data_IF_565897290206
#
_entry.id   IF_565897290206
#
_cell.length_a   1.000
_cell.length_b   1.000
_cell.length_c   1.000
_cell.angle_alpha   90.00
_cell.angle_beta   90.00
_cell.angle_gamma   90.00
#
_symmetry.space_group_name_H-M   'P 1'
#
loop_
_entity.id
_entity.type
_entity.pdbx_description
1 polymer ?
#
# COMPACT_ATOMS: atom_id res chain seq x y z
N UNK A 1 -18.57 51.54 -0.56
CA UNK A 1 -19.05 50.67 -1.24
C UNK A 1 -17.99 49.06 -0.67
N UNK A 2 -18.17 48.33 0.15
CA UNK A 2 -17.69 47.21 0.91
C UNK A 2 -18.00 45.63 -0.03
N UNK A 3 -17.34 45.92 -0.82
CA UNK A 3 -16.96 44.32 -1.26
C UNK A 3 -16.62 43.13 0.01
N UNK A 4 -17.62 42.42 0.27
CA UNK A 4 -18.06 41.23 1.05
C UNK A 4 -17.42 40.08 0.19
N UNK A 5 -16.59 39.50 0.49
CA UNK A 5 -15.95 38.27 -0.67
C UNK A 5 -16.83 36.96 0.50
N UNK A 6 -17.22 36.44 -0.26
CA UNK A 6 -18.12 35.31 0.08
C UNK A 6 -17.02 34.05 -0.26
N UNK A 7 -16.55 33.52 1.28
CA UNK A 7 -15.41 32.08 0.76
C UNK A 7 -16.25 31.17 0.68
N UNK A 8 -17.10 30.37 -0.15
CA UNK A 8 -17.66 29.54 -0.44
C UNK A 8 -16.60 28.31 -0.12
N UNK A 9 -16.60 28.14 1.31
CA UNK A 9 -16.08 26.24 1.29
C UNK A 9 -16.91 25.44 0.86
N UNK A 10 -15.88 24.87 -0.18
CA UNK A 10 -16.54 23.40 -0.68
C UNK A 10 -16.59 22.82 0.31
N UNK A 11 -17.58 22.02 1.09
CA UNK A 11 -17.31 21.15 1.65
C UNK A 11 -17.67 19.61 0.35
N UNK A 12 -16.29 19.19 0.33
CA UNK A 12 -16.28 18.05 -0.37
C UNK A 12 -16.67 17.27 0.40
N UNK A 13 -18.01 16.56 -0.01
CA UNK A 13 -18.57 15.27 0.96
C UNK A 13 -17.54 13.80 0.54
N UNK A 14 -16.58 14.09 1.22
CA UNK A 14 -16.11 12.68 0.79
C UNK A 14 -16.53 11.52 1.52
N UNK A 15 -17.36 11.15 1.01
CA UNK A 15 -17.70 9.87 1.27
C UNK A 15 -17.14 8.94 2.32
N UNK A 16 -17.82 8.87 3.62
CA UNK A 16 -16.53 8.03 4.81
C UNK A 16 -16.64 6.68 3.89
N UNK A 17 -15.55 6.15 3.16
CA UNK A 17 -15.90 4.58 3.01
C UNK A 17 -16.04 3.67 4.28
N UNK A 18 -16.39 2.76 4.35
CA UNK A 18 -17.02 2.37 5.74
C UNK A 18 -15.74 1.08 5.79
N UNK A 19 -15.17 0.77 6.72
CA UNK A 19 -14.06 -0.56 7.00
C UNK A 19 -15.62 -1.14 7.22
N UNK A 20 -14.99 -2.64 8.02
CA UNK A 20 -15.34 -3.70 8.20
C UNK A 20 -15.98 -3.33 9.44
N UNK A 21 -17.48 -3.78 9.83
CA UNK A 21 -18.33 -3.73 10.77
C UNK A 21 -18.24 -4.85 11.42
N UNK A 22 -18.77 -4.91 13.00
CA UNK A 22 -18.84 -5.99 13.92
C UNK A 22 -20.07 -6.02 14.07
N UNK A 23 -20.77 -7.46 15.03
CA UNK A 23 -21.67 -8.06 14.94
C UNK A 23 -21.50 -9.08 15.71
N UNK A 24 -22.87 -9.18 16.73
CA UNK A 24 -22.88 -10.14 17.40
C UNK A 24 -23.92 -11.06 17.89
N UNK A 25 -23.99 -12.28 18.23
CA UNK A 25 -25.01 -12.75 18.25
C UNK A 25 -25.88 -13.01 19.81
N UNK A 26 -27.10 -12.71 19.63
CA UNK A 26 -28.14 -13.37 21.46
C UNK A 26 -28.31 -14.98 21.50
N UNK A 27 -27.64 -15.78 20.59
CA UNK A 27 -27.88 -16.85 20.97
C UNK A 27 -26.14 -17.71 21.32
N UNK A 28 -26.12 -18.29 22.18
CA UNK A 28 -24.84 -18.55 22.33
C UNK A 28 -24.75 -20.48 22.14
N UNK A 29 -23.57 -20.52 21.25
CA UNK A 29 -23.32 -21.13 20.93
C UNK A 29 -21.87 -21.87 21.56
N UNK A 30 -21.05 -23.58 21.03
CA UNK A 30 -20.07 -23.52 21.25
C UNK A 30 -18.81 -22.79 20.13
N UNK A 31 -17.96 -22.87 20.37
CA UNK A 31 -16.84 -22.17 18.92
C UNK A 31 -16.72 -22.39 17.71
N UNK A 32 -17.44 -23.77 17.50
CA UNK A 32 -16.63 -24.36 16.16
C UNK A 32 -18.47 -23.82 15.71
N UNK A 33 -19.29 -23.85 15.98
CA UNK A 33 -20.85 -23.69 15.80
C UNK A 33 -20.55 -22.16 15.62
N UNK A 34 -19.91 -20.93 16.94
CA UNK A 34 -20.05 -19.70 16.57
C UNK A 34 -19.49 -19.12 15.26
N UNK A 35 -18.53 -19.83 15.19
CA UNK A 35 -17.78 -19.50 13.94
C UNK A 35 -18.61 -20.29 12.98
N UNK A 36 -19.06 -20.88 12.24
CA UNK A 36 -20.09 -21.46 10.83
C UNK A 36 -21.06 -20.39 11.33
N UNK A 37 -21.75 -19.65 12.51
CA UNK A 37 -23.18 -19.20 12.28
C UNK A 37 -22.34 -17.43 11.84
N UNK A 38 -21.00 -17.12 11.91
CA UNK A 38 -20.48 -15.98 11.73
C UNK A 38 -20.53 -16.50 10.36
N UNK A 39 -19.56 -16.89 9.61
CA UNK A 39 -19.63 -17.41 8.20
C UNK A 39 -20.51 -17.06 7.33
N UNK A 40 -21.93 -17.81 7.96
CA UNK A 40 -22.97 -18.06 7.24
C UNK A 40 -24.33 -16.41 7.25
N UNK A 41 -23.41 -15.77 8.24
CA UNK A 41 -24.51 -14.25 8.39
C UNK A 41 -23.44 -13.52 7.70
N UNK A 42 -22.07 -13.64 8.03
CA UNK A 42 -21.39 -12.02 7.99
C UNK A 42 -19.75 -13.07 7.49
N UNK A 43 -18.56 -12.22 7.45
CA UNK A 43 -17.85 -12.50 6.54
C UNK A 43 -16.93 -13.98 7.68
N UNK A 44 -16.61 -13.42 8.66
CA UNK A 44 -16.27 -14.78 9.62
C UNK A 44 -16.07 -14.30 11.35
N UNK A 45 -16.09 -15.30 12.23
CA UNK A 45 -15.49 -14.60 13.93
C UNK A 45 -14.36 -13.61 13.79
N UNK A 46 -14.76 -12.58 14.13
CA UNK A 46 -13.84 -11.84 14.86
C UNK A 46 -12.17 -11.80 14.99
N UNK A 47 -11.51 -10.83 13.97
CA UNK A 47 -10.07 -11.24 14.47
C UNK A 47 -9.35 -9.69 14.82
N UNK A 48 -9.00 -9.73 16.38
CA UNK A 48 -8.48 -8.54 16.66
C UNK A 48 -6.67 -8.44 15.98
N UNK A 49 -6.47 -7.34 15.44
CA UNK A 49 -5.22 -6.97 14.98
C UNK A 49 -4.79 -5.81 15.62
N UNK A 50 -5.26 -5.27 16.36
CA UNK A 50 -4.91 -3.92 17.18
C UNK A 50 -5.46 -3.65 18.88
N UNK A 51 -4.65 -3.11 19.92
CA UNK A 51 -5.08 -2.28 21.14
C UNK A 51 -6.63 -1.75 20.63
N UNK A 52 -6.33 -1.05 19.83
CA UNK A 52 -7.52 0.04 19.25
C UNK A 52 -8.83 -0.47 18.86
N UNK A 53 -8.50 -2.08 17.95
CA UNK A 53 -9.96 -2.87 17.44
C UNK A 53 -10.54 -3.10 18.59
N UNK A 54 -9.44 -4.01 19.83
CA UNK A 54 -10.05 -4.49 21.03
C UNK A 54 -10.76 -3.63 21.55
N UNK A 55 -10.60 -2.60 21.64
CA UNK A 55 -10.97 -1.45 22.63
C UNK A 55 -12.61 -0.95 21.66
N UNK A 56 -12.59 -1.08 20.70
CA UNK A 56 -13.81 -0.41 19.88
C UNK A 56 -14.96 -1.71 19.77
N UNK A 57 -14.52 -3.13 19.28
CA UNK A 57 -14.95 -4.28 19.22
C UNK A 57 -15.89 -4.43 20.77
N UNK A 58 -15.19 -4.29 22.34
CA UNK A 58 -15.81 -4.01 23.82
C UNK A 58 -16.76 -3.65 23.74
N UNK A 59 -16.50 -2.10 23.30
CA UNK A 59 -17.06 -0.76 23.19
C UNK A 59 -18.87 -0.76 22.81
N UNK A 60 -19.02 -2.03 21.76
CA UNK A 60 -20.14 -2.61 21.02
C UNK A 60 -20.86 -3.57 21.73
N UNK A 61 -19.89 -4.37 22.36
CA UNK A 61 -20.52 -5.63 23.31
C UNK A 61 -21.28 -5.02 24.55
N UNK A 62 -22.69 -5.61 24.75
CA UNK A 62 -22.93 -5.60 26.13
C UNK A 62 -22.51 -5.98 26.72
N UNK A 63 -22.27 -5.05 28.10
CA UNK A 63 -21.79 -5.48 29.30
C UNK A 63 -22.38 -6.75 29.84
N UNK A 64 -21.54 -7.67 30.82
CA UNK A 64 -22.00 -8.68 30.90
C UNK A 64 -21.53 -8.95 32.44
N UNK A 65 -22.24 -9.65 34.20
CA UNK A 65 -21.17 -9.27 35.23
C UNK A 65 -20.48 -10.97 35.65
N UNK A 66 -20.89 -12.16 33.98
CA UNK A 66 -20.68 -12.94 34.57
C UNK A 66 -20.73 -13.99 32.90
N UNK A 67 -19.94 -14.79 33.31
CA UNK A 67 -20.36 -15.86 32.00
C UNK A 67 -21.87 -16.16 31.43
N UNK A 68 -21.89 -16.59 30.43
CA UNK A 68 -21.45 -16.50 29.27
C UNK A 68 -21.05 -15.23 28.52
N UNK A 69 -19.46 -15.02 28.35
CA UNK A 69 -19.52 -13.66 27.43
C UNK A 69 -19.32 -14.48 25.85
N UNK A 70 -18.11 -13.69 25.20
CA UNK A 70 -18.09 -13.63 23.85
C UNK A 70 -17.30 -14.41 23.14
N UNK A 71 -17.12 -15.60 22.04
CA UNK A 71 -15.94 -15.99 21.18
C UNK A 71 -15.29 -14.68 20.51
N UNK A 72 -13.77 -14.90 20.39
CA UNK A 72 -12.80 -15.03 19.53
C UNK A 72 -12.35 -15.88 18.92
N UNK A 73 -11.98 -15.47 17.60
CA UNK A 73 -11.42 -15.87 16.36
C UNK A 73 -9.85 -16.43 16.32
N UNK A 74 -9.41 -16.61 18.13
CA UNK A 74 -8.66 -16.95 18.18
C UNK A 74 -8.58 -18.58 18.95
N UNK A 75 -7.63 -19.71 18.63
CA UNK A 75 -7.63 -21.05 18.54
C UNK A 75 -6.35 -21.57 18.82
N UNK A 76 -6.24 -22.80 19.14
CA UNK A 76 -4.68 -23.42 19.42
C UNK A 76 -5.16 -25.00 19.34
N UNK A 77 -4.64 -25.79 18.38
CA UNK A 77 -4.76 -27.35 18.93
C UNK A 77 -4.14 -27.97 19.98
N UNK A 78 -5.04 -29.24 20.22
CA UNK A 78 -4.08 -29.77 21.54
C UNK A 78 -2.12 -30.31 21.54
N UNK A 79 -2.05 -30.18 20.76
CA UNK A 79 -0.70 -30.57 20.14
C UNK A 79 -0.01 -29.30 19.76
N UNK A 80 -0.26 -28.02 19.55
CA UNK A 80 0.21 -27.15 19.38
C UNK A 80 0.06 -26.31 21.20
N UNK A 81 1.55 -25.41 21.32
CA UNK A 81 1.28 -24.15 22.59
C UNK A 81 1.00 -22.82 21.81
N UNK A 82 0.98 -22.83 19.87
CA UNK A 82 0.74 -21.47 19.79
C UNK A 82 -0.11 -21.47 19.50
N UNK A 83 -1.28 -20.06 19.96
CA UNK A 83 -2.28 -19.50 19.66
C UNK A 83 -2.28 -18.73 18.23
N UNK A 84 -3.35 -19.46 17.45
CA UNK A 84 -3.30 -19.04 15.89
C UNK A 84 -4.83 -17.88 15.90
N UNK A 85 -4.72 -16.78 14.81
CA UNK A 85 -6.08 -16.40 14.62
C UNK A 85 -6.18 -17.32 13.58
N UNK A 86 -8.01 -17.44 13.29
CA UNK A 86 -8.34 -18.25 12.27
C UNK A 86 -8.28 -17.47 10.86
N UNK A 87 -8.04 -18.04 10.13
CA UNK A 87 -7.82 -17.07 8.40
C UNK A 87 -6.49 -16.98 7.77
N UNK A 88 -5.86 -15.84 8.86
CA UNK A 88 -4.34 -16.34 8.32
C UNK A 88 -3.30 -16.87 8.91
N UNK A 89 -3.65 -17.44 10.15
CA UNK A 89 -3.08 -18.39 10.94
C UNK A 89 -1.74 -17.37 11.56
N UNK A 90 -2.38 -16.12 11.84
CA UNK A 90 -0.92 -15.52 12.45
C UNK A 90 -1.15 -15.91 13.64
N UNK A 91 0.51 -15.79 14.19
CA UNK A 91 0.90 -16.04 15.67
C UNK A 91 0.80 -14.68 16.58
N UNK A 92 0.35 -13.48 15.81
CA UNK A 92 0.96 -12.40 16.24
C UNK A 92 -0.79 -12.31 17.91
N UNK A 93 -0.45 -12.36 18.75
CA UNK A 93 -1.01 -11.51 19.58
C UNK A 93 -0.75 -10.75 20.83
N UNK A 94 -1.25 -10.11 21.09
CA UNK A 94 -1.17 -8.76 21.57
C UNK A 94 -0.86 -9.41 23.26
N UNK A 95 0.69 -9.38 23.87
CA UNK A 95 1.13 -9.74 24.80
C UNK A 95 -0.08 -9.25 26.14
N UNK A 96 -0.19 -7.77 25.82
CA UNK A 96 -1.44 -7.52 26.55
C UNK A 96 -2.90 -7.46 26.83
N UNK A 97 -3.39 -8.27 25.74
CA UNK A 97 -4.88 -8.43 25.92
C UNK A 97 -5.15 -9.79 26.87
N UNK A 98 -4.45 -10.57 27.02
CA UNK A 98 -4.66 -11.74 28.57
C UNK A 98 -5.03 -11.05 29.64
N UNK A 99 -6.37 -12.05 30.17
CA UNK A 99 -6.73 -11.13 31.67
C UNK A 99 -4.99 -11.64 32.89
N UNK A 100 -5.35 -11.33 33.80
CA UNK A 100 -4.26 -11.94 34.66
C UNK A 100 -4.44 -13.14 35.00
N UNK A 101 -2.84 -13.85 34.84
CA UNK A 101 -2.69 -15.41 35.10
C UNK A 101 -3.29 -15.85 34.34
N UNK A 102 -4.11 -15.30 32.44
CA UNK A 102 -4.52 -16.30 31.44
C UNK A 102 -3.36 -16.12 30.39
N UNK A 103 -3.25 -16.94 29.45
CA UNK A 103 -3.80 -18.39 29.50
C UNK A 103 -3.06 -19.27 30.23
N UNK A 104 -4.53 -20.27 31.05
CA UNK A 104 -3.89 -20.07 32.56
C UNK A 104 -4.30 -22.21 31.95
N UNK A 105 -5.04 -22.25 30.56
CA UNK A 105 -5.26 -23.86 30.26
C UNK A 105 -5.52 -24.77 31.29
N UNK A 106 -6.40 -24.44 31.94
CA UNK A 106 -7.66 -25.48 33.13
C UNK A 106 -7.79 -26.30 32.77
N UNK A 107 -7.39 -27.58 33.68
CA UNK A 107 -7.43 -29.04 32.93
C UNK A 107 -6.90 -29.20 31.52
N UNK A 108 -6.16 -28.81 31.10
CA UNK A 108 -5.32 -29.31 30.26
C UNK A 108 -6.11 -29.27 29.01
N UNK A 109 -7.79 -28.54 28.85
CA UNK A 109 -8.28 -28.69 27.67
C UNK A 109 -8.77 -27.14 27.30
N UNK A 110 -8.43 -26.23 27.24
CA UNK A 110 -8.53 -25.01 27.14
C UNK A 110 -8.31 -24.41 25.85
N UNK A 111 -8.69 -24.79 24.88
CA UNK A 111 -7.98 -24.13 23.27
C UNK A 111 -8.81 -23.46 22.41
N UNK A 112 -9.93 -22.35 22.65
CA UNK A 112 -10.44 -21.54 22.63
C UNK A 112 -10.65 -20.37 23.11
N UNK A 113 -10.90 -19.09 22.57
CA UNK A 113 -10.43 -17.90 23.03
C UNK A 113 -11.96 -17.08 23.48
N UNK A 114 -12.40 -16.49 24.75
CA UNK A 114 -12.97 -15.38 24.97
C UNK A 114 -12.78 -14.19 25.24
N UNK A 115 -13.18 -12.94 25.16
CA UNK A 115 -12.87 -11.44 25.09
C UNK A 115 -14.50 -11.52 26.54
N UNK A 116 -13.69 -10.91 27.56
CA UNK A 116 -14.23 -9.92 28.94
C UNK A 116 -14.73 -9.18 28.60
N UNK A 117 -15.88 -9.04 29.05
CA UNK A 117 -17.06 -7.58 28.57
C UNK A 117 -17.57 -7.23 30.26
N UNK A 118 -16.94 -7.94 31.31
CA UNK A 118 -17.57 -7.50 32.57
C UNK A 118 -16.99 -6.05 33.17
N UNK A 119 -17.65 -5.25 33.83
CA UNK A 119 -16.85 -4.44 34.00
C UNK A 119 -15.67 -4.03 35.26
N UNK A 120 -14.71 -3.36 35.20
CA UNK A 120 -13.37 -3.39 35.80
C UNK A 120 -12.21 -3.92 35.15
N UNK A 121 -10.98 -4.14 35.82
CA UNK A 121 -9.65 -4.43 34.90
C UNK A 121 -9.65 -5.45 34.13
N UNK A 122 -9.91 -6.14 33.94
CA UNK A 122 -10.16 -7.39 33.21
C UNK A 122 -11.31 -6.93 31.45
N UNK A 123 -12.15 -6.12 31.79
CA UNK A 123 -12.81 -5.21 30.53
C UNK A 123 -12.14 -5.21 29.30
N UNK A 124 -12.46 -5.99 28.28
CA UNK A 124 -11.68 -6.18 27.16
C UNK A 124 -10.31 -6.92 27.33
N UNK A 125 -10.10 -7.69 28.16
CA UNK A 125 -9.51 -8.91 28.74
C UNK A 125 -9.63 -10.15 27.51
N UNK A 126 -8.77 -11.02 27.53
CA UNK A 126 -8.88 -12.47 26.64
C UNK A 126 -8.86 -13.79 28.00
N UNK A 127 -9.28 -14.72 27.69
CA UNK A 127 -9.49 -15.73 28.65
C UNK A 127 -9.53 -16.98 27.65
N UNK A 128 -8.64 -18.55 27.82
CA UNK A 128 -8.83 -19.21 27.35
C UNK A 128 -9.88 -20.04 28.16
N UNK A 129 -10.97 -20.48 27.05
CA UNK A 129 -11.75 -21.93 27.80
C UNK A 129 -12.36 -22.91 26.50
N UNK A 130 -12.38 -24.23 27.24
CA UNK A 130 -13.21 -24.75 26.77
C UNK A 130 -13.78 -24.79 25.77
N UNK A 131 -13.80 -24.86 24.23
CA UNK A 131 -14.56 -24.73 23.02
C UNK A 131 -15.83 -25.41 22.76
N UNK A 132 -15.92 -26.26 23.33
CA UNK A 132 -17.25 -26.96 23.91
C UNK A 132 -18.31 -25.97 24.93
N UNK A 133 -17.80 -25.21 25.11
CA UNK A 133 -18.67 -24.11 26.20
C UNK A 133 -19.61 -23.26 25.36
N UNK A 134 -20.69 -22.90 25.68
CA UNK A 134 -21.92 -21.77 24.81
C UNK A 134 -21.56 -20.45 25.06
N UNK A 135 -21.24 -19.79 24.22
CA UNK A 135 -21.14 -18.42 24.76
C UNK A 135 -21.32 -17.73 23.01
N UNK A 136 -21.82 -16.53 23.42
CA UNK A 136 -21.93 -15.56 22.17
C UNK A 136 -20.54 -15.36 21.36
N UNK A 137 -21.20 -15.51 19.45
CA UNK A 137 -19.93 -15.04 18.66
C UNK A 137 -20.09 -13.69 18.66
N UNK A 138 -19.06 -13.73 18.27
CA UNK A 138 -18.62 -11.73 17.44
C UNK A 138 -18.22 -12.01 16.13
N UNK A 139 -18.61 -11.62 15.45
CA UNK A 139 -18.56 -11.42 13.53
C UNK A 139 -17.98 -10.16 13.21
N UNK A 140 -17.53 -10.22 12.30
CA UNK A 140 -16.96 -9.14 11.49
C UNK A 140 -17.41 -9.34 9.89
N UNK A 141 -17.63 -8.09 9.23
CA UNK A 141 -17.95 -8.59 7.76
C UNK A 141 -17.40 -7.24 7.16
N UNK A 142 -16.62 -7.52 6.52
CA UNK A 142 -15.40 -7.04 5.47
C UNK A 142 -16.55 -6.40 4.71
N UNK A 143 -16.38 -5.20 3.82
CA UNK A 143 -16.63 -4.08 3.20
C UNK A 143 -15.86 -4.07 1.55
N UNK A 144 -14.71 -4.99 1.53
CA UNK A 144 -13.81 -4.86 0.58
C UNK A 144 -14.44 -6.05 -0.28
N UNK A 145 -14.58 -6.37 -1.52
CA UNK A 145 -15.09 -7.26 -2.32
C UNK A 145 -13.81 -7.14 -3.96
N UNK A 146 -14.11 -8.23 -4.32
CA UNK A 146 -13.43 -8.04 -5.60
C UNK A 146 -13.54 -6.74 -6.84
N UNK A 147 -14.49 -5.98 -6.68
CA UNK A 147 -14.64 -4.70 -7.71
C UNK A 147 -14.43 -3.97 -7.08
N UNK A 148 -14.11 -3.46 -5.51
CA UNK A 148 -13.57 -2.65 -5.24
C UNK A 148 -12.52 -1.22 -5.37
N UNK A 149 -11.78 -2.27 -6.17
CA UNK A 149 -10.94 -1.31 -6.61
C UNK A 149 -10.52 -2.11 -8.09
N UNK A 150 -10.19 -1.10 -9.11
CA UNK A 150 -9.97 -1.54 -10.15
C UNK A 150 -8.55 -1.85 -10.62
N UNK A 151 -7.36 -1.09 -10.56
CA UNK A 151 -6.31 -1.67 -10.68
C UNK A 151 -5.55 -1.59 -9.27
N UNK A 152 -5.44 -2.59 -8.48
CA UNK A 152 -4.81 -2.51 -6.87
C UNK A 152 -5.82 -3.42 -5.95
N UNK A 153 -5.54 -3.52 -4.77
CA UNK A 153 -5.98 -4.36 -3.53
C UNK A 153 -6.94 -3.61 -2.78
N UNK A 154 -7.60 -4.12 -2.33
CA UNK A 154 -8.87 -3.05 -1.42
C UNK A 154 -7.91 -3.67 -0.01
N UNK A 155 -7.82 -2.98 0.90
CA UNK A 155 -7.80 -3.08 2.44
C UNK A 155 -8.48 -2.62 3.78
N UNK A 156 -8.90 -2.83 4.51
CA UNK A 156 -9.75 -2.49 5.52
C UNK A 156 -9.13 -2.45 6.55
N UNK A 157 -9.26 -1.43 7.38
CA UNK A 157 -9.33 -1.35 8.72
C UNK A 157 -10.93 -0.83 9.52
N UNK A 158 -10.98 -0.76 11.12
CA UNK A 158 -12.28 -0.55 11.73
C UNK A 158 -13.22 0.46 11.19
N UNK A 159 -12.54 1.57 10.59
CA UNK A 159 -13.17 2.60 10.15
C UNK A 159 -13.33 3.09 9.18
N UNK A 160 -12.24 2.27 8.33
CA UNK A 160 -11.77 3.16 6.75
C UNK A 160 -11.64 1.58 5.77
N UNK A 161 -11.85 1.78 4.54
CA UNK A 161 -11.28 1.00 3.36
C UNK A 161 -10.60 1.59 2.23
N UNK A 162 -10.03 0.93 1.96
CA UNK A 162 -8.80 2.14 0.59
C UNK A 162 -8.37 1.11 0.08
N UNK A 163 -8.34 1.62 -1.24
CA UNK A 163 -7.51 0.65 -2.67
C UNK A 163 -5.93 0.86 -2.33
N UNK A 164 -5.48 0.16 -2.14
CA UNK A 164 -4.01 0.57 -2.10
C UNK A 164 -3.24 0.07 -4.06
N UNK A 165 -3.35 1.18 -4.96
CA UNK A 165 -3.34 0.96 -6.10
C UNK A 165 -1.98 0.73 -6.38
N UNK A 166 -2.05 -0.23 -7.71
CA UNK A 166 -0.58 -0.96 -8.42
C UNK A 166 0.17 0.47 -8.93
N UNK A 167 1.33 0.18 -9.18
CA UNK A 167 1.88 1.80 -9.57
C UNK A 167 1.81 1.99 -11.31
N UNK A 168 1.23 2.96 -11.18
CA UNK A 168 0.94 4.16 -12.61
C UNK A 168 -0.91 4.16 -12.27
N UNK A 169 -1.14 4.17 -11.00
CA UNK A 169 -3.15 4.08 -10.65
C UNK A 169 -2.71 5.07 -9.59
N UNK A 170 -3.73 6.00 -9.75
CA UNK A 170 -4.38 7.17 -8.42
C UNK A 170 -5.58 6.95 -8.73
N UNK A 171 -6.32 7.19 -7.51
CA UNK A 171 -7.80 7.62 -7.50
C UNK A 171 -8.38 6.65 -6.41
N UNK A 172 -9.51 7.04 -5.51
CA UNK A 172 -9.75 6.38 -4.48
C UNK A 172 -10.34 4.79 -4.96
N UNK A 173 -10.35 4.48 -5.85
CA UNK A 173 -10.29 2.72 -6.81
C UNK A 173 -9.62 2.58 -7.54
N UNK A 174 -8.27 3.52 -7.73
CA UNK A 174 -7.91 3.39 -8.67
C UNK A 174 -8.17 3.11 -10.43
N UNK A 175 -8.83 3.96 -10.17
CA UNK A 175 -9.32 3.88 -11.58
C UNK A 175 -8.73 5.11 -12.72
N UNK A 176 -7.72 5.96 -12.56
CA UNK A 176 -7.07 6.94 -13.50
C UNK A 176 -5.77 6.39 -13.38
N UNK A 177 -5.10 6.61 -14.55
CA UNK A 177 -3.83 6.03 -14.92
C UNK A 177 -3.06 7.65 -14.98
N UNK A 178 -1.69 7.29 -14.30
CA UNK A 178 -0.90 8.91 -14.03
C UNK A 178 -1.14 9.10 -15.74
N UNK A 179 -0.79 10.42 -15.17
CA UNK A 179 -0.30 11.22 -16.81
C UNK A 179 1.04 11.63 -16.85
N UNK A 180 1.72 11.95 -17.66
CA UNK A 180 3.13 12.67 -18.35
C UNK A 180 2.68 13.72 -18.85
N UNK A 181 3.51 14.74 -18.32
CA UNK A 181 3.69 15.94 -19.31
C UNK A 181 4.17 16.02 -20.51
N UNK A 182 3.16 17.15 -21.06
CA UNK A 182 3.03 17.16 -22.61
C UNK A 182 4.53 16.81 -23.03
N UNK A 183 5.09 16.72 -24.57
CA UNK A 183 6.30 16.60 -24.75
C UNK A 183 6.39 17.41 -25.85
N UNK A 184 7.52 18.48 -25.90
CA UNK A 184 7.63 19.06 -26.38
C UNK A 184 8.07 18.67 -27.90
N UNK A 185 8.08 19.52 -29.31
CA UNK A 185 8.58 18.86 -30.07
C UNK A 185 9.88 19.01 -30.00
N UNK A 186 10.77 17.73 -30.73
CA UNK A 186 12.30 18.48 -31.07
C UNK A 186 12.23 19.79 -31.74
N UNK A 187 13.05 20.15 -31.95
CA UNK A 187 13.64 20.99 -33.39
C UNK A 187 13.88 20.18 -34.07
N UNK A 188 13.21 20.37 -35.57
CA UNK A 188 13.61 19.89 -37.19
C UNK A 188 13.32 18.56 -36.63
N UNK A 189 12.13 18.13 -35.84
CA UNK A 189 11.86 16.77 -35.68
C UNK A 189 10.02 16.51 -35.54
N UNK A 190 9.88 15.04 -35.06
CA UNK A 190 8.44 15.16 -34.98
C UNK A 190 8.67 14.19 -33.58
N UNK A 191 7.23 13.49 -33.10
CA UNK A 191 6.90 12.74 -32.12
C UNK A 191 5.53 12.34 -32.33
N UNK A 192 4.97 11.14 -32.07
CA UNK A 192 4.35 10.15 -32.37
C UNK A 192 4.40 9.40 -31.33
N UNK A 193 3.10 9.44 -30.59
CA UNK A 193 2.47 8.47 -29.10
C UNK A 193 1.99 7.46 -29.52
N UNK A 194 1.69 6.69 -28.58
CA UNK A 194 1.09 5.44 -28.87
C UNK A 194 -0.37 6.15 -28.39
N UNK A 195 -0.65 6.62 -27.36
CA UNK A 195 -2.07 7.82 -27.21
C UNK A 195 -1.95 8.78 -26.93
N UNK A 196 -3.25 9.54 -26.81
CA UNK A 196 -3.46 10.77 -27.05
C UNK A 196 -3.65 11.42 -25.48
N UNK A 197 -3.34 10.67 -24.41
CA UNK A 197 -3.66 10.62 -22.94
C UNK A 197 -2.49 11.17 -22.41
N UNK A 198 -1.43 10.43 -23.18
CA UNK A 198 0.04 10.83 -22.41
C UNK A 198 -0.08 9.83 -21.10
N UNK A 199 -0.92 8.92 -20.91
CA UNK A 199 -1.14 8.16 -19.47
C UNK A 199 0.17 7.28 -19.48
N UNK A 200 0.32 6.15 -18.27
CA UNK A 200 1.15 5.97 -17.62
C UNK A 200 1.40 4.46 -18.70
N UNK A 201 2.57 4.12 -18.91
CA UNK A 201 2.99 3.45 -20.06
C UNK A 201 2.81 3.56 -21.80
N UNK A 202 2.42 4.59 -21.79
CA UNK A 202 2.44 5.45 -23.07
C UNK A 202 3.84 5.69 -23.96
N UNK A 203 3.80 5.36 -25.07
CA UNK A 203 5.56 5.22 -25.48
C UNK A 203 5.03 6.10 -26.45
N UNK A 204 6.07 7.35 -26.85
CA UNK A 204 6.32 8.39 -27.49
C UNK A 204 7.70 7.86 -27.97
N UNK A 205 7.35 7.93 -29.74
CA UNK A 205 8.24 7.50 -30.43
C UNK A 205 9.06 9.03 -31.34
N UNK A 206 9.95 9.71 -31.26
CA UNK A 206 10.91 10.85 -32.11
C UNK A 206 11.61 10.57 -33.32
N UNK A 207 11.43 11.41 -34.35
CA UNK A 207 11.68 11.22 -35.66
C UNK A 207 12.42 12.32 -36.58
N UNK A 208 13.76 12.76 -36.25
CA UNK A 208 14.09 13.87 -36.79
C UNK A 208 13.73 13.76 -38.48
N UNK A 209 13.71 15.39 -38.87
CA UNK A 209 13.61 15.54 -40.58
C UNK A 209 14.90 15.41 -41.53
N UNK A 210 14.49 14.96 -42.42
CA UNK A 210 15.80 14.42 -43.67
C UNK A 210 16.60 15.56 -43.28
N UNK A 211 18.05 15.18 -42.97
CA UNK A 211 19.69 15.75 -42.94
C UNK A 211 19.56 16.14 -41.50
N UNK A 212 18.62 15.29 -40.48
CA UNK A 212 19.23 15.69 -39.25
C UNK A 212 19.34 14.32 -38.38
N UNK A 213 20.58 14.31 -37.34
CA UNK A 213 20.79 13.39 -36.47
C UNK A 213 20.25 12.87 -35.25
N UNK A 214 19.55 12.27 -35.09
CA UNK A 214 18.78 12.39 -33.83
C UNK A 214 20.11 11.98 -32.35
N UNK A 215 20.38 12.83 -31.73
CA UNK A 215 20.80 12.32 -30.52
C UNK A 215 20.05 12.37 -29.52
N UNK A 216 20.56 11.23 -28.35
CA UNK A 216 19.37 10.62 -27.27
C UNK A 216 18.87 9.80 -27.98
N UNK A 217 17.36 9.69 -27.16
CA UNK A 217 16.46 8.19 -27.34
C UNK A 217 15.46 8.68 -28.08
N UNK A 218 15.74 7.37 -29.16
CA UNK A 218 14.22 7.76 -29.83
C UNK A 218 13.14 7.04 -29.88
N UNK A 219 13.07 7.11 -28.28
CA UNK A 219 11.45 6.66 -27.89
C UNK A 219 11.60 7.44 -26.39
N UNK A 220 10.51 7.31 -25.54
CA UNK A 220 10.64 7.72 -23.92
C UNK A 220 8.91 6.98 -23.76
N UNK A 221 8.79 6.23 -22.30
CA UNK A 221 7.89 6.02 -21.64
C UNK A 221 7.32 6.32 -20.59
N UNK A 222 6.15 6.91 -20.36
CA UNK A 222 5.37 7.24 -19.28
C UNK A 222 5.59 6.14 -18.35
N UNK A 223 6.12 7.14 -17.05
CA UNK A 223 6.54 6.36 -15.97
C UNK A 223 5.55 6.30 -14.74
N UNK A 224 5.11 5.28 -14.20
CA UNK A 224 4.21 4.97 -13.46
C UNK A 224 4.12 6.42 -11.93
N UNK A 225 5.26 7.53 -12.14
CA UNK A 225 5.52 8.29 -11.47
C UNK A 225 5.03 10.08 -12.09
N UNK A 226 4.21 9.81 -13.32
CA UNK A 226 4.14 10.67 -14.15
C UNK A 226 5.01 11.43 -14.72
N UNK A 227 6.89 10.71 -14.94
CA UNK A 227 7.87 11.07 -15.29
C UNK A 227 8.25 10.70 -16.70
N UNK A 228 8.59 11.01 -17.61
CA UNK A 228 9.40 9.92 -18.83
C UNK A 228 10.61 9.15 -18.72
N UNK A 229 10.67 8.48 -19.22
CA UNK A 229 11.91 7.57 -18.97
C UNK A 229 13.08 8.49 -19.27
N UNK A 230 13.28 9.47 -20.15
CA UNK A 230 14.03 9.80 -20.58
C UNK A 230 13.78 11.44 -20.94
N UNK A 231 14.85 12.33 -21.16
CA UNK A 231 14.91 13.95 -21.94
C UNK A 231 14.53 13.76 -23.12
N UNK A 232 13.76 14.42 -23.71
CA UNK A 232 13.39 14.80 -25.40
C UNK A 232 14.83 14.25 -26.31
N UNK A 233 14.78 14.12 -27.11
CA UNK A 233 15.97 13.98 -27.68
C UNK A 233 16.34 15.18 -28.90
N UNK A 234 17.69 15.21 -29.23
CA UNK A 234 17.89 16.88 -30.18
C UNK A 234 18.09 16.34 -31.86
N UNK A 235 17.85 16.71 -32.35
CA UNK A 235 17.70 16.62 -34.21
C UNK A 235 19.06 17.42 -34.11
N UNK A 236 20.16 17.46 -34.65
CA UNK A 236 21.18 18.35 -34.81
C UNK A 236 21.41 18.06 -36.44
N UNK A 237 21.44 19.00 -37.46
CA UNK A 237 21.93 19.09 -38.37
C UNK A 237 23.64 18.14 -38.39
N UNK A 238 23.68 18.00 -40.05
CA UNK A 238 24.75 17.45 -40.11
C UNK A 238 25.90 17.56 -40.04
N UNK A 239 26.10 19.03 -40.45
CA UNK A 239 27.21 19.73 -40.13
C UNK A 239 27.33 20.19 -38.64
N UNK A 240 26.46 20.32 -37.76
CA UNK A 240 26.73 20.73 -36.23
C UNK A 240 26.65 19.43 -35.47
N UNK A 241 26.37 18.09 -36.20
CA UNK A 241 27.33 17.15 -35.64
C UNK A 241 28.85 16.76 -35.96
N UNK A 242 28.95 17.12 -37.10
CA UNK A 242 30.60 16.98 -37.42
C UNK A 242 31.18 17.94 -36.43
N UNK A 243 31.04 19.51 -36.11
CA UNK A 243 31.41 20.03 -35.34
C UNK A 243 31.19 19.78 -34.35
N UNK A 244 30.99 19.16 -33.50
CA UNK A 244 30.63 18.98 -32.04
C UNK A 244 31.81 17.48 -31.92
N UNK A 245 31.71 16.59 -33.04
CA UNK A 245 32.83 15.51 -33.16
C UNK A 245 34.25 16.23 -33.14
N UNK A 246 34.84 17.11 -34.42
CA UNK A 246 35.42 17.57 -34.84
C UNK A 246 36.24 18.19 -33.40
N UNK A 247 35.46 19.43 -32.62
CA UNK A 247 35.87 19.75 -31.59
C UNK A 247 36.03 19.11 -30.25
N UNK A 248 35.45 18.22 -30.06
CA UNK A 248 35.81 16.48 -28.89
C UNK A 248 37.22 15.78 -29.11
N UNK A 249 37.51 16.15 -30.89
CA UNK A 249 38.53 15.46 -31.14
C UNK A 249 39.98 16.37 -30.82
N UNK A 250 39.63 17.39 -31.24
CA UNK A 250 40.65 18.84 -30.93
C UNK A 250 41.00 18.81 -29.52
N UNK A 251 40.00 18.61 -28.54
CA UNK A 251 40.25 19.18 -27.25
C UNK A 251 41.19 18.18 -26.14
N UNK A 252 40.50 16.39 -27.18
CA UNK A 252 41.50 15.44 -26.54
C UNK A 252 42.79 15.07 -27.08
N UNK A 253 42.90 15.90 -28.29
CA UNK A 253 44.69 16.35 -29.35
C UNK A 253 44.97 17.11 -27.91
N UNK A 254 44.66 18.29 -28.12
CA UNK A 254 45.07 19.56 -27.11
C UNK A 254 45.44 18.45 -25.40
N UNK A 255 44.36 18.09 -24.79
CA UNK A 255 44.81 17.39 -23.41
C UNK A 255 45.77 16.56 -23.76
N UNK A 256 45.97 15.63 -24.61
CA UNK A 256 47.35 14.90 -24.86
C UNK A 256 48.44 15.16 -24.81
N UNK A 257 49.04 16.44 -25.90
CA UNK A 257 49.72 17.46 -26.14
C UNK A 257 50.07 18.02 -24.74
N UNK A 258 49.35 18.75 -24.29
CA UNK A 258 49.68 18.91 -22.80
C UNK A 258 49.91 18.12 -21.87
N UNK A 259 49.27 16.85 -22.13
CA UNK A 259 49.98 15.45 -21.28
C UNK A 259 51.68 15.17 -21.31
N UNK A 260 51.52 15.12 -22.77
CA UNK A 260 53.09 14.88 -22.95
C UNK A 260 53.65 15.63 -22.66
N UNK A 261 53.38 16.85 -22.84
CA UNK A 261 54.56 18.32 -22.29
C UNK A 261 54.79 18.26 -21.15
N UNK A 262 54.16 18.16 -19.98
CA UNK A 262 54.38 17.80 -18.68
C UNK A 262 55.05 16.96 -18.29
N UNK A 263 54.96 15.71 -19.03
CA UNK A 263 55.72 14.54 -18.19
C UNK A 263 57.25 14.83 -19.11
N UNK A 264 57.31 15.50 -20.00
CA UNK A 264 58.33 15.73 -21.01
C UNK A 264 59.21 16.60 -19.94
N UNK A 265 58.42 17.78 -19.54
CA UNK A 265 59.15 18.50 -18.13
C UNK A 265 59.56 18.26 -17.02
N UNK A 266 58.89 17.07 -16.71
CA UNK A 266 58.96 16.00 -15.50
C UNK A 266 60.61 15.55 -15.81
N UNK A 267 60.38 14.93 -16.97
CA UNK A 267 61.96 14.37 -17.01
C UNK A 267 63.27 15.07 -17.39
N UNK A 268 63.34 16.51 -17.35
CA UNK A 268 64.59 17.05 -17.24
C UNK A 268 64.95 17.85 -16.43
N UNK A 269 63.77 17.51 -14.87
CA UNK A 269 64.03 17.89 -13.63
C UNK A 269 64.60 17.41 -13.00
N UNK A 270 64.96 15.97 -13.38
CA UNK A 270 65.36 14.54 -12.76
C UNK A 270 67.08 14.27 -13.10
N UNK A 271 67.80 15.43 -13.92
CA UNK A 271 68.94 15.81 -14.36
C UNK A 271 69.69 17.03 -14.02
N UNK A 272 69.79 17.24 -12.98
CA UNK A 272 70.54 18.21 -12.37
C UNK A 272 70.63 17.73 -11.21
#
# INVERSE_FOLDING_TARGET
>A
MKWTLILILGWSLAGTTIGWTYHYSNVTLNWSDARKWCQANFTDMVVIQSQRENDYVVSLLPNRTQSPYYWIGITKTHLSKTWTWIGNNSTWIGTRSWARNEPNNNRSNEFCVEIYVKSGPDRGKWNDEKCARKKFPVCFKAQCNASSCERGRCVETINHSACLCEPGFIGNRCQTAVKCPPLSLPDDGNVTCSDEGLIFNSTCRFKCSSGFLMTGSFAVTCGATGIWSGPRPICASYKQALLAVAGCGSLSLLCCICFCWMKHRKSQFFLL
#
